data_IF_547395207182
#
_entry.id   IF_547395207182
#
_cell.length_a   1.000
_cell.length_b   1.000
_cell.length_c   1.000
_cell.angle_alpha   90.00
_cell.angle_beta   90.00
_cell.angle_gamma   90.00
#
_symmetry.space_group_name_H-M   'P 1'
#
loop_
_entity.id
_entity.type
_entity.pdbx_description
1 polymer ?
#
# COMPACT_ATOMS: atom_id res chain seq x y z
N UNK A 1 11.69 17.15 8.69
CA UNK A 1 10.78 17.69 9.30
C UNK A 1 9.52 16.65 8.69
N UNK A 2 9.87 16.21 7.50
CA UNK A 2 9.20 15.18 6.28
C UNK A 2 9.21 13.57 7.06
N UNK A 3 10.33 13.08 8.10
CA UNK A 3 9.86 11.93 8.78
C UNK A 3 8.78 11.64 9.34
N UNK A 4 8.80 13.14 10.59
CA UNK A 4 8.04 12.90 11.07
C UNK A 4 6.32 12.56 11.34
N UNK A 5 6.07 12.79 10.05
CA UNK A 5 4.89 13.08 9.34
C UNK A 5 4.43 11.90 8.73
N UNK A 6 5.33 10.74 7.80
CA UNK A 6 5.14 9.38 7.21
C UNK A 6 4.93 8.42 8.55
N UNK A 7 6.25 8.84 9.60
CA UNK A 7 5.60 7.81 10.46
C UNK A 7 4.50 7.99 11.98
N UNK A 8 3.98 9.13 11.63
CA UNK A 8 2.67 9.33 12.51
C UNK A 8 1.55 8.47 11.87
N UNK A 9 1.64 8.63 10.15
CA UNK A 9 0.36 8.37 9.26
C UNK A 9 0.65 6.99 9.56
N UNK A 10 1.39 6.02 9.44
CA UNK A 10 1.96 4.82 10.27
C UNK A 10 1.23 4.18 11.44
N UNK A 11 1.67 5.05 12.78
CA UNK A 11 0.95 4.73 13.90
C UNK A 11 -0.61 4.84 14.09
N UNK A 12 -1.35 5.48 13.30
CA UNK A 12 -2.68 5.81 13.25
C UNK A 12 -3.24 4.29 12.40
N UNK A 13 -2.25 4.13 11.07
CA UNK A 13 -2.70 2.46 10.22
C UNK A 13 -2.75 1.32 11.50
N UNK A 14 -1.40 1.40 12.33
CA UNK A 14 -1.29 0.47 13.28
C UNK A 14 -2.05 0.15 14.39
N UNK A 15 -2.39 1.50 14.98
CA UNK A 15 -3.43 1.23 15.91
C UNK A 15 -4.85 1.68 15.86
N UNK A 16 -5.45 1.47 14.90
CA UNK A 16 -6.02 1.37 13.81
C UNK A 16 -7.36 0.16 14.21
N UNK A 17 -8.59 0.82 14.81
CA UNK A 17 -9.60 -0.35 14.23
C UNK A 17 -10.22 -0.19 13.02
N UNK A 18 -11.72 -1.16 12.89
CA UNK A 18 -12.44 -0.95 11.77
C UNK A 18 -12.70 0.51 11.65
N UNK A 19 -13.43 1.43 12.04
CA UNK A 19 -13.74 2.50 12.17
C UNK A 19 -12.62 3.51 11.60
N UNK A 20 -11.52 3.12 12.14
CA UNK A 20 -10.11 4.08 11.88
C UNK A 20 -9.78 3.62 10.32
N UNK A 21 -9.45 2.15 10.10
CA UNK A 21 -9.70 1.94 8.36
C UNK A 21 -10.51 2.15 7.07
N UNK A 22 -11.71 2.44 7.93
CA UNK A 22 -12.99 2.99 7.02
C UNK A 22 -12.54 4.54 6.75
N UNK A 23 -12.38 5.52 8.19
CA UNK A 23 -11.82 6.29 7.89
C UNK A 23 -10.92 6.90 7.35
N UNK A 24 -9.43 6.02 7.16
CA UNK A 24 -8.45 6.08 6.55
C UNK A 24 -8.85 5.65 4.46
N UNK A 25 -9.54 4.69 4.33
CA UNK A 25 -10.25 4.84 3.00
C UNK A 25 -10.39 5.96 2.26
N UNK A 26 -11.81 6.19 3.32
CA UNK A 26 -12.70 7.68 3.11
C UNK A 26 -12.05 8.89 2.45
N UNK A 27 -10.66 9.08 3.58
CA UNK A 27 -9.77 10.39 3.02
C UNK A 27 -8.75 10.03 2.19
N UNK A 28 -8.97 8.43 1.27
CA UNK A 28 -7.86 8.38 -0.12
C UNK A 28 -6.73 8.06 0.83
N UNK A 29 -6.37 7.50 1.86
CA UNK A 29 -4.65 7.27 2.30
C UNK A 29 -4.14 6.55 1.70
N UNK A 30 -4.82 5.69 1.11
CA UNK A 30 -4.13 4.76 -0.22
C UNK A 30 -3.23 5.60 -0.94
N UNK A 31 -4.30 6.14 -1.66
CA UNK A 31 -3.77 7.33 -2.44
C UNK A 31 -3.18 8.29 -2.12
N UNK A 32 -3.35 9.02 -0.85
CA UNK A 32 -2.05 9.76 -0.06
C UNK A 32 -1.15 9.43 -0.03
N UNK A 33 -0.57 8.04 0.16
CA UNK A 33 0.45 7.54 0.42
C UNK A 33 1.24 6.75 -0.44
N UNK A 34 0.04 6.72 -1.87
CA UNK A 34 0.96 6.57 -3.43
C UNK A 34 1.81 7.95 -3.59
N UNK A 35 0.75 8.82 -3.88
CA UNK A 35 1.06 10.10 -4.30
C UNK A 35 2.78 10.85 -3.57
N UNK A 36 2.84 10.31 -1.82
CA UNK A 36 3.98 10.37 -1.09
C UNK A 36 5.63 9.12 -1.50
N UNK A 37 4.93 8.60 -2.41
CA UNK A 37 6.01 7.54 -2.66
C UNK A 37 5.92 8.17 -4.19
N UNK A 38 5.26 8.56 -4.78
CA UNK A 38 6.05 8.98 -6.52
C UNK A 38 6.81 10.10 -6.32
N UNK A 39 6.22 11.07 -4.81
CA UNK A 39 6.85 12.50 -5.25
C UNK A 39 8.31 12.18 -4.11
N UNK A 40 9.27 11.09 -4.05
CA UNK A 40 10.01 10.74 -3.35
C UNK A 40 11.22 10.36 -4.72
N UNK A 41 11.39 11.75 -5.34
CA UNK A 41 12.42 11.85 -6.27
C UNK A 41 13.71 12.09 -6.00
N UNK A 42 15.02 11.53 -5.69
CA UNK A 42 15.87 11.46 -4.99
C UNK A 42 16.79 10.10 -5.48
N UNK A 43 18.15 10.64 -5.35
CA UNK A 43 19.33 9.25 -5.80
C UNK A 43 20.10 8.88 -4.78
N UNK A 44 19.54 7.83 -4.38
CA UNK A 44 20.64 7.09 -2.50
C UNK A 44 19.75 5.54 -1.81
N UNK A 45 20.50 5.42 -0.89
CA UNK A 45 20.00 4.09 -0.20
C UNK A 45 19.20 4.99 0.83
N UNK A 46 19.09 5.75 1.01
CA UNK A 46 18.07 5.95 2.02
C UNK A 46 16.96 6.71 1.75
N UNK A 47 16.55 6.73 0.27
CA UNK A 47 15.79 6.86 -0.57
C UNK A 47 14.82 5.77 -0.43
N UNK A 48 15.96 5.08 -1.47
CA UNK A 48 15.78 3.87 -1.74
C UNK A 48 14.46 2.97 -0.69
N UNK A 49 15.10 2.90 1.26
CA UNK A 49 14.62 2.64 2.02
C UNK A 49 13.24 2.88 2.30
N UNK A 50 13.20 4.39 1.95
CA UNK A 50 11.73 5.04 2.27
C UNK A 50 10.77 4.35 1.02
N UNK A 51 11.14 4.47 0.09
CA UNK A 51 10.28 4.06 -0.70
C UNK A 51 9.88 2.78 -0.36
N UNK A 52 11.12 1.66 -0.33
CA UNK A 52 10.43 0.18 0.30
C UNK A 52 9.52 0.43 1.09
N UNK A 53 9.85 0.91 2.50
CA UNK A 53 9.00 0.79 3.38
C UNK A 53 7.50 1.51 3.37
N UNK A 54 7.59 2.85 2.72
CA UNK A 54 5.91 3.12 2.07
C UNK A 54 5.12 1.64 1.24
N UNK A 55 5.83 1.42 -0.21
CA UNK A 55 5.46 0.15 -0.79
C UNK A 55 5.08 -1.03 0.36
N UNK A 56 6.02 -1.17 1.12
CA UNK A 56 5.36 -2.26 2.31
C UNK A 56 4.51 -1.93 2.98
N UNK A 57 4.05 -0.39 3.48
CA UNK A 57 2.88 -0.33 4.18
C UNK A 57 1.70 -0.26 3.58
N UNK A 58 1.69 0.60 2.36
CA UNK A 58 0.26 0.05 1.42
C UNK A 58 0.01 -1.53 0.92
N UNK A 59 0.76 -2.55 0.65
CA UNK A 59 0.27 -3.68 1.06
C UNK A 59 0.00 -4.31 1.94
N UNK A 60 0.79 -3.83 3.27
CA UNK A 60 0.11 -4.12 4.71
C UNK A 60 -0.95 -3.97 4.85
N UNK A 61 -1.32 -2.53 4.68
CA UNK A 61 -2.69 -2.18 5.28
C UNK A 61 -3.53 -2.87 3.82
N UNK A 62 -3.55 -3.61 2.42
CA UNK A 62 -4.55 -4.20 1.40
C UNK A 62 -4.68 -5.26 2.38
N UNK A 63 -3.41 -6.17 2.74
CA UNK A 63 -3.36 -7.15 3.01
C UNK A 63 -4.20 -7.43 4.40
N UNK A 64 -4.04 -6.26 5.12
CA UNK A 64 -5.09 -6.27 6.80
C UNK A 64 -6.68 -6.09 6.13
N UNK A 65 -6.82 -5.22 4.87
CA UNK A 65 -8.34 -5.04 4.84
C UNK A 65 -8.51 -6.21 4.53
N UNK A 66 -7.91 -7.21 3.66
CA UNK A 66 -8.72 -8.26 2.57
C UNK A 66 -8.65 -9.65 3.48
N UNK A 67 -7.59 -9.60 4.91
CA UNK A 67 -7.46 -10.95 5.81
C UNK A 67 -8.00 -10.16 6.87
N UNK A 68 -8.36 -9.48 7.70
CA UNK A 68 -8.58 -8.75 9.02
C UNK A 68 -7.44 -9.01 9.68
N UNK A 69 -7.28 -7.97 10.66
CA UNK A 69 -6.22 -8.46 11.68
C UNK A 69 -7.16 -9.15 12.84
N UNK A 70 -6.27 -10.48 13.20
CA UNK A 70 -6.75 -11.17 14.21
C UNK A 70 -5.73 -11.40 15.19
N UNK A 71 -4.46 -11.08 14.97
CA UNK A 71 -3.23 -11.63 16.03
C UNK A 71 -2.84 -10.50 17.18
N UNK A 72 -3.15 -9.25 16.35
CA UNK A 72 -2.76 -7.61 17.26
C UNK A 72 -4.13 -6.88 17.16
N UNK A 73 -3.59 -6.23 18.43
CA UNK A 73 -5.22 -4.99 18.85
C UNK A 73 -4.63 -3.53 18.46
N UNK A 74 -5.59 -3.34 18.30
CA UNK A 74 -7.17 -3.30 17.89
C UNK A 74 -7.24 -4.46 15.97
N UNK A 75 -8.08 -5.42 16.56
CA UNK A 75 -8.75 -6.47 16.11
C UNK A 75 -9.69 -5.89 15.22
N UNK A 76 -9.79 -6.21 13.92
CA UNK A 76 -11.10 -5.86 13.00
C UNK A 76 -11.10 -7.62 11.91
N UNK A 77 -12.66 -7.31 11.64
CA UNK A 77 -12.99 -8.30 10.18
C UNK A 77 -12.30 -7.77 9.16
N UNK A 78 -12.07 -9.11 8.31
CA UNK A 78 -12.20 -8.32 6.92
C UNK A 78 -12.45 -7.69 6.09
N UNK A 79 -12.30 -6.43 5.56
CA UNK A 79 -13.05 -5.24 5.16
C UNK A 79 -12.24 -5.16 3.47
N UNK A 80 -13.03 -6.27 3.00
CA UNK A 80 -12.66 -6.44 1.60
C UNK A 80 -13.34 -5.52 0.71
N UNK A 81 -14.31 -4.87 0.46
CA UNK A 81 -15.16 -3.56 0.07
C UNK A 81 -14.24 -2.31 0.40
N UNK A 82 -13.43 -2.29 1.73
CA UNK A 82 -12.25 -0.98 1.47
C UNK A 82 -11.12 -1.09 0.99
N UNK A 83 -10.61 -2.53 0.53
CA UNK A 83 -9.42 -2.90 -0.07
C UNK A 83 -9.75 -2.56 -1.45
N UNK A 84 -10.88 -2.84 -2.19
CA UNK A 84 -10.93 -2.45 -3.48
C UNK A 84 -11.02 -1.40 -3.82
N UNK A 85 -12.30 -0.45 -3.21
CA UNK A 85 -12.19 1.48 -3.11
C UNK A 85 -10.55 1.82 -3.38
N UNK A 86 -9.77 1.44 -2.20
CA UNK A 86 -8.61 1.93 -2.30
C UNK A 86 -7.46 1.09 -3.52
N UNK A 87 -7.39 0.26 -3.74
CA UNK A 87 -7.06 -0.41 -4.89
C UNK A 87 -8.02 0.38 -6.49
N UNK A 88 -8.87 1.09 -6.61
CA UNK A 88 -9.58 1.83 -7.29
C UNK A 88 -8.69 2.84 -7.02
N UNK A 89 -9.20 3.35 -5.97
CA UNK A 89 -8.14 4.85 -5.42
C UNK A 89 -6.61 5.32 -6.23
N UNK A 90 -6.07 4.12 -5.91
CA UNK A 90 -4.56 3.74 -6.76
C UNK A 90 -4.31 3.23 -8.07
N UNK A 91 -5.48 2.66 -8.40
CA UNK A 91 -5.38 3.02 -10.16
C UNK A 91 -5.62 3.88 -11.10
N UNK A 92 -6.47 4.48 -10.58
CA UNK A 92 -6.97 5.97 -11.38
C UNK A 92 -6.32 7.04 -11.55
N UNK A 93 -4.72 6.94 -10.28
CA UNK A 93 -3.69 7.75 -10.83
C UNK A 93 -2.91 7.26 -11.65
N UNK A 94 -3.37 6.24 -11.85
CA UNK A 94 -2.00 5.64 -12.77
C UNK A 94 -0.75 4.83 -12.07
N UNK A 95 -0.85 4.69 -11.25
CA UNK A 95 0.17 4.05 -9.90
C UNK A 95 0.61 2.83 -10.49
N UNK A 96 0.22 1.96 -10.78
CA UNK A 96 0.61 0.72 -11.72
C UNK A 96 1.65 0.83 -12.38
N UNK A 97 2.22 1.97 -13.12
CA UNK A 97 2.87 2.12 -13.67
C UNK A 97 4.35 2.68 -13.02
N UNK A 98 4.31 3.47 -12.10
CA UNK A 98 5.15 3.97 -11.48
C UNK A 98 5.34 3.30 -10.18
N UNK A 99 4.71 2.45 -9.82
CA UNK A 99 5.39 0.94 -8.97
C UNK A 99 6.27 0.10 -10.09
N UNK A 100 5.96 -0.29 -10.76
CA UNK A 100 6.73 -0.80 -11.37
C UNK A 100 7.83 -0.32 -12.05
N UNK A 101 8.16 1.06 -12.00
CA UNK A 101 9.24 2.19 -12.35
C UNK A 101 9.82 1.47 -11.59
N UNK A 102 9.62 2.18 -9.59
CA UNK A 102 10.12 1.94 -8.79
C UNK A 102 10.73 0.92 -8.99
N UNK A 103 9.71 -0.36 -8.56
CA UNK A 103 10.27 -1.60 -7.96
C UNK A 103 11.87 -2.44 -9.17
N UNK A 104 11.75 -1.85 -10.34
CA UNK A 104 12.27 -2.33 -11.45
C UNK A 104 13.95 -1.57 -11.06
N UNK A 105 13.76 -0.10 -10.35
CA UNK A 105 15.15 0.50 -9.64
C UNK A 105 15.98 0.24 -8.92
N UNK A 106 14.71 -0.24 -8.38
CA UNK A 106 15.50 -1.44 -6.49
C UNK A 106 16.51 -2.59 -6.57
N UNK A 107 17.82 -2.68 -6.93
CA UNK A 107 18.75 -3.43 -6.96
C UNK A 107 18.63 -3.91 -5.38
N UNK A 108 18.14 -4.04 -4.24
CA UNK A 108 18.56 -4.95 -3.08
C UNK A 108 17.38 -4.92 -1.93
N UNK A 109 16.62 -6.12 -2.15
CA UNK A 109 15.83 -6.80 -1.66
C UNK A 109 14.90 -7.62 -2.57
N UNK A 110 15.22 -8.18 -3.33
CA UNK A 110 14.82 -9.00 -5.00
C UNK A 110 14.18 -9.87 -4.46
N UNK A 111 13.69 -10.81 -3.55
CA UNK A 111 13.08 -12.14 -3.73
C UNK A 111 11.49 -11.75 -3.37
N UNK A 112 11.38 -10.96 -2.06
CA UNK A 112 10.48 -10.95 -1.99
C UNK A 112 9.76 -9.80 -2.77
N UNK A 113 10.29 -8.68 -2.78
CA UNK A 113 9.51 -7.68 -3.95
C UNK A 113 9.11 -7.98 -4.94
N UNK A 114 9.97 -8.97 -6.16
CA UNK A 114 9.45 -9.72 -7.24
C UNK A 114 8.09 -10.45 -6.88
N UNK A 115 8.06 -11.34 -5.45
CA UNK A 115 6.85 -12.20 -5.49
C UNK A 115 5.71 -11.23 -4.99
N UNK A 116 5.68 -10.38 -4.42
CA UNK A 116 4.80 -9.25 -4.21
C UNK A 116 4.42 -8.42 -4.98
N UNK A 117 5.55 -8.40 -6.32
CA UNK A 117 4.39 -7.46 -7.35
C UNK A 117 4.05 -8.13 -7.95
N UNK A 118 3.74 -9.98 -8.06
CA UNK A 118 3.29 -10.87 -8.81
C UNK A 118 2.01 -11.08 -7.70
N UNK A 119 1.60 -10.68 -6.71
CA UNK A 119 0.91 -10.84 -6.15
C UNK A 119 -0.38 -9.55 -6.49
N UNK A 120 0.14 -8.92 -6.58
CA UNK A 120 -0.44 -7.19 -7.11
C UNK A 120 -1.05 -7.55 -9.01
N UNK A 121 -0.65 -7.84 -9.41
CA UNK A 121 -0.28 -8.42 -10.94
C UNK A 121 -1.68 -9.10 -11.16
N UNK A 122 -1.45 -10.55 -9.87
CA UNK A 122 -2.53 -11.38 -10.10
C UNK A 122 -4.00 -10.94 -9.52
N UNK A 123 -4.03 -10.51 -8.30
CA UNK A 123 -5.14 -9.61 -7.87
C UNK A 123 -5.70 -8.51 -9.27
N UNK A 124 -5.06 -8.09 -9.55
CA UNK A 124 -5.37 -7.13 -10.55
C UNK A 124 -5.95 -7.85 -12.18
N UNK A 125 -5.08 -8.54 -12.74
CA UNK A 125 -6.06 -9.84 -13.67
C UNK A 125 -6.48 -10.36 -13.38
N UNK A 126 -6.92 -11.24 -12.11
CA UNK A 126 -8.53 -11.58 -11.55
C UNK A 126 -9.08 -11.50 -11.24
N UNK A 127 -9.27 -9.62 -11.86
CA UNK A 127 -10.29 -8.48 -11.65
C UNK A 127 -10.85 -8.45 -13.11
N UNK A 128 -10.06 -8.79 -14.09
CA UNK A 128 -10.23 -8.84 -15.67
C UNK A 128 -10.98 -9.89 -16.01
N UNK A 129 -10.90 -10.92 -15.19
CA UNK A 129 -11.64 -12.06 -15.65
C UNK A 129 -13.06 -12.03 -15.04
N UNK A 130 -13.01 -11.89 -14.35
CA UNK A 130 -14.40 -12.09 -13.51
C UNK A 130 -15.54 -10.95 -13.74
N UNK A 131 -15.01 -9.64 -14.96
CA UNK A 131 -15.96 -9.45 -15.58
C UNK A 131 -16.07 -9.30 -17.09
N UNK A 132 -15.87 -10.47 -17.51
CA UNK A 132 -16.96 -11.09 -18.14
C UNK A 132 -18.31 -11.86 -17.99
#
# INVERSE_FOLDING_TARGET
MRNSSRLCLWNVYFYGDEQVQSELVNIEYGRVMFITLSTAGGIGEEQDLEIFNGLYYIECFLRELYEGRNEWQPSFQPLPLLARITEEQIEEEGANEEIDAQMNNYNGYNYYIKKWANYVKAASLNHFIRRS
#
